data_IF_624553845594
#
_entry.id   IF_624553845594
#
_cell.length_a   1.000
_cell.length_b   1.000
_cell.length_c   1.000
_cell.angle_alpha   90.00
_cell.angle_beta   90.00
_cell.angle_gamma   90.00
#
_symmetry.space_group_name_H-M   'P 1'
#
loop_
_entity.id
_entity.type
_entity.pdbx_description
1 polymer ?
#
# COMPACT_ATOMS: atom_id res chain seq x y z
N UNK A 1 -46.61 12.33 45.96
CA UNK A 1 -46.28 11.27 44.33
C UNK A 1 -45.84 12.58 44.01
N UNK A 2 -44.50 12.53 43.46
CA UNK A 2 -43.60 13.00 43.11
C UNK A 2 -43.28 12.78 41.54
N UNK A 3 -43.40 13.24 40.53
CA UNK A 3 -42.87 12.61 39.08
C UNK A 3 -41.87 13.01 38.55
N UNK A 4 -41.06 11.54 37.98
CA UNK A 4 -39.57 11.62 37.36
C UNK A 4 -38.74 13.01 36.49
N UNK A 5 -37.96 13.31 37.42
CA UNK A 5 -36.74 14.13 36.15
C UNK A 5 -35.94 13.63 36.02
N UNK A 6 -35.60 12.59 35.37
CA UNK A 6 -34.90 12.29 34.97
C UNK A 6 -34.71 11.72 33.41
N UNK A 7 -35.46 12.19 32.63
CA UNK A 7 -35.39 12.14 31.31
C UNK A 7 -34.85 12.69 30.39
N UNK A 8 -34.19 14.19 30.60
CA UNK A 8 -33.54 15.43 30.32
C UNK A 8 -31.68 15.18 30.46
N UNK A 9 -31.50 14.32 31.23
CA UNK A 9 -30.16 13.81 31.23
C UNK A 9 -29.51 12.69 29.97
N UNK A 10 -30.63 12.08 29.76
CA UNK A 10 -30.19 10.65 28.85
C UNK A 10 -30.74 11.42 27.75
N UNK A 11 -31.23 12.49 26.84
CA UNK A 11 -31.10 12.77 25.61
C UNK A 11 -30.40 13.65 25.43
N UNK A 12 -29.56 14.42 26.45
CA UNK A 12 -28.04 15.32 26.22
C UNK A 12 -27.46 14.72 25.58
N UNK A 13 -27.08 13.07 26.87
CA UNK A 13 -26.14 12.55 26.55
C UNK A 13 -26.23 11.27 25.03
N UNK A 14 -27.16 11.31 24.61
CA UNK A 14 -27.63 10.68 23.18
C UNK A 14 -27.52 11.61 22.17
N UNK A 15 -28.05 12.85 22.40
CA UNK A 15 -27.43 13.81 21.55
C UNK A 15 -25.38 14.24 21.00
N UNK A 16 -25.08 14.14 22.25
CA UNK A 16 -23.36 14.35 22.48
C UNK A 16 -22.33 12.52 21.82
N UNK A 17 -23.56 11.47 21.90
CA UNK A 17 -23.10 10.18 21.24
C UNK A 17 -23.38 9.85 19.61
N UNK A 18 -24.30 10.36 19.54
CA UNK A 18 -24.53 11.13 17.86
C UNK A 18 -23.61 11.85 17.29
N UNK A 19 -23.12 12.97 17.96
CA UNK A 19 -22.79 14.28 17.35
C UNK A 19 -21.06 13.75 16.95
N UNK A 20 -20.53 12.70 18.26
CA UNK A 20 -19.38 11.59 18.02
C UNK A 20 -19.52 10.94 16.89
N UNK A 21 -20.36 10.30 16.88
CA UNK A 21 -20.90 8.39 15.54
C UNK A 21 -20.44 9.94 14.28
N UNK A 22 -21.11 11.00 14.11
CA UNK A 22 -20.89 11.06 12.94
C UNK A 22 -19.74 12.20 12.81
N UNK A 23 -19.24 12.68 13.77
CA UNK A 23 -17.80 12.68 13.36
C UNK A 23 -16.56 11.88 13.23
N UNK A 24 -16.62 10.63 13.79
CA UNK A 24 -15.90 9.36 13.31
C UNK A 24 -16.23 8.51 12.04
N UNK A 25 -17.77 8.84 12.05
CA UNK A 25 -17.83 8.62 10.63
C UNK A 25 -17.34 9.35 9.57
N UNK A 26 -17.25 10.13 9.68
CA UNK A 26 -16.31 11.72 8.51
C UNK A 26 -14.77 11.20 8.52
N UNK A 27 -14.23 11.24 9.77
CA UNK A 27 -13.02 10.93 9.74
C UNK A 27 -12.19 9.19 9.31
N UNK A 28 -13.62 8.05 9.47
CA UNK A 28 -13.21 7.82 8.84
C UNK A 28 -13.67 7.34 6.89
N UNK A 29 -14.18 8.14 6.23
CA UNK A 29 -14.58 8.78 5.18
C UNK A 29 -13.15 8.95 4.95
N UNK A 30 -12.80 10.15 5.21
CA UNK A 30 -11.71 10.73 4.74
C UNK A 30 -10.50 9.76 4.94
N UNK A 31 -9.67 8.48 5.83
CA UNK A 31 -9.22 8.15 5.89
C UNK A 31 -9.11 6.81 4.95
N UNK A 32 -10.35 6.48 4.67
CA UNK A 32 -10.41 5.32 3.53
C UNK A 32 -10.09 6.01 2.01
N UNK A 33 -10.48 7.42 2.04
CA UNK A 33 -9.65 8.15 0.54
C UNK A 33 -8.70 7.98 0.67
N UNK A 34 -7.85 9.14 1.85
CA UNK A 34 -6.08 8.64 2.10
C UNK A 34 -5.98 7.52 1.55
N UNK A 35 -6.56 6.07 2.29
CA UNK A 35 -5.50 5.20 2.05
C UNK A 35 -5.64 4.07 0.48
N UNK A 36 -7.01 4.91 -0.43
CA UNK A 36 -7.37 4.26 -1.77
C UNK A 36 -6.26 5.37 -2.48
N UNK A 37 -6.05 6.73 -2.24
CA UNK A 37 -4.69 7.54 -2.98
C UNK A 37 -3.44 6.80 -2.22
N UNK A 38 -3.09 6.28 -1.52
CA UNK A 38 -1.82 5.91 -0.95
C UNK A 38 -1.45 4.50 -1.77
N UNK A 39 -2.51 3.33 -1.80
CA UNK A 39 -2.60 2.20 -2.66
C UNK A 39 -2.47 2.16 -4.23
N UNK A 40 -3.01 3.59 -4.72
CA UNK A 40 -3.09 3.89 -6.06
C UNK A 40 -1.58 4.42 -6.63
N UNK A 41 -0.98 4.70 -5.65
CA UNK A 41 0.71 5.07 -5.71
C UNK A 41 1.54 4.03 -5.57
N UNK A 42 1.21 3.51 -4.75
CA UNK A 42 1.98 2.18 -4.48
C UNK A 42 1.73 1.36 -5.66
N UNK A 43 0.68 0.98 -6.02
CA UNK A 43 0.50 0.42 -7.68
C UNK A 43 1.62 1.17 -8.56
N UNK A 44 1.74 2.58 -8.88
CA UNK A 44 2.04 3.07 -9.71
C UNK A 44 3.91 2.73 -9.48
N UNK A 45 4.39 3.00 -8.12
CA UNK A 45 5.46 2.91 -7.82
C UNK A 45 6.01 1.46 -7.75
N UNK A 46 5.21 0.67 -7.97
CA UNK A 46 5.73 -0.93 -8.15
C UNK A 46 5.50 -1.13 -9.67
N UNK A 47 5.03 -0.49 -10.11
CA UNK A 47 4.51 -0.89 -11.92
C UNK A 47 5.95 -0.27 -12.45
N UNK A 48 6.92 0.69 -11.42
CA UNK A 48 7.62 2.21 -12.23
C UNK A 48 9.19 1.32 -11.58
N UNK A 49 8.89 0.86 -10.28
CA UNK A 49 10.05 -0.24 -9.76
C UNK A 49 10.30 -1.45 -10.12
N UNK A 50 10.95 -1.04 -11.30
CA UNK A 50 11.18 -2.61 -12.16
C UNK A 50 11.75 -3.29 -10.66
N UNK A 51 11.03 -4.43 -9.89
CA UNK A 51 11.51 -4.81 -8.92
C UNK A 51 12.23 -6.20 -9.16
N UNK A 52 13.47 -5.75 -8.71
CA UNK A 52 14.96 -6.74 -9.04
C UNK A 52 14.32 -8.45 -9.00
N UNK A 53 14.81 -9.14 -10.05
CA UNK A 53 14.32 -10.36 -10.40
C UNK A 53 14.66 -11.37 -8.61
N UNK A 54 13.85 -11.69 -8.02
CA UNK A 54 13.94 -12.15 -6.78
C UNK A 54 14.86 -13.44 -7.22
N UNK A 55 16.34 -13.16 -6.19
CA UNK A 55 17.67 -13.22 -6.77
C UNK A 55 17.71 -14.51 -7.81
N UNK A 56 17.72 -13.76 -9.14
CA UNK A 56 17.67 -14.80 -10.25
C UNK A 56 18.97 -15.62 -9.98
N UNK A 57 19.02 -16.75 -10.46
CA UNK A 57 20.13 -17.80 -10.23
C UNK A 57 20.30 -18.03 -12.03
N UNK A 58 21.75 -17.94 -12.70
CA UNK A 58 21.70 -18.24 -14.08
C UNK A 58 21.66 -19.54 -14.20
N UNK A 59 20.88 -19.55 -15.25
CA UNK A 59 19.78 -21.16 -15.67
C UNK A 59 21.61 -21.92 -16.28
N UNK A 60 22.71 -21.46 -16.49
CA UNK A 60 23.67 -21.92 -17.60
C UNK A 60 24.95 -22.49 -16.65
N UNK A 61 24.79 -21.94 -15.38
CA UNK A 61 26.27 -22.28 -14.66
C UNK A 61 25.64 -22.76 -13.39
N UNK A 62 24.35 -21.99 -13.04
CA UNK A 62 23.63 -22.22 -11.65
C UNK A 62 24.29 -21.71 -10.31
N UNK A 63 25.36 -20.98 -10.61
CA UNK A 63 26.43 -20.52 -9.14
C UNK A 63 26.69 -19.18 -9.25
N UNK A 64 25.73 -18.28 -10.02
CA UNK A 64 26.15 -16.65 -9.79
C UNK A 64 24.87 -16.41 -9.74
N UNK A 65 24.69 -15.35 -9.06
CA UNK A 65 23.22 -14.14 -9.67
C UNK A 65 23.35 -13.28 -11.03
N UNK A 66 22.45 -12.89 -11.70
CA UNK A 66 21.86 -12.78 -12.58
C UNK A 66 22.07 -10.97 -12.26
N UNK A 67 22.50 -10.05 -12.86
CA UNK A 67 22.99 -9.07 -12.70
C UNK A 67 21.99 -8.33 -13.70
N UNK A 68 21.21 -7.31 -13.78
CA UNK A 68 20.35 -6.08 -14.44
C UNK A 68 20.88 -5.07 -14.73
N UNK A 69 21.10 -5.42 -16.14
CA UNK A 69 21.52 -3.53 -17.09
C UNK A 69 20.45 -3.54 -17.72
N UNK A 70 20.12 -2.03 -17.80
CA UNK A 70 19.54 -1.46 -18.54
C UNK A 70 19.84 0.51 -19.02
N UNK A 71 19.69 0.09 -20.23
CA UNK A 71 19.62 1.56 -20.76
C UNK A 71 18.06 2.51 -21.03
N UNK A 72 18.22 3.67 -21.57
CA UNK A 72 17.24 4.24 -21.67
C UNK A 72 16.13 3.79 -22.26
N UNK A 73 16.69 2.73 -23.43
CA UNK A 73 15.89 2.17 -24.34
C UNK A 73 15.55 0.48 -24.02
N UNK A 74 16.33 -0.50 -23.02
CA UNK A 74 16.61 -1.36 -23.36
C UNK A 74 16.91 -2.40 -21.78
N UNK A 75 16.89 -2.87 -21.31
CA UNK A 75 16.64 -4.09 -20.28
C UNK A 75 17.54 -5.40 -20.64
N UNK A 76 17.97 -5.65 -19.80
CA UNK A 76 19.26 -6.87 -19.67
C UNK A 76 19.14 -7.74 -18.40
N UNK A 77 19.37 -9.32 -18.49
CA UNK A 77 20.08 -9.71 -17.63
C UNK A 77 21.65 -10.48 -17.66
N UNK A 78 22.55 -10.10 -17.19
CA UNK A 78 23.84 -10.78 -17.44
C UNK A 78 24.52 -11.77 -16.43
N UNK A 79 24.68 -12.85 -16.47
CA UNK A 79 25.35 -13.92 -15.30
C UNK A 79 27.30 -13.17 -16.01
N UNK A 80 27.19 -13.00 -14.00
CA UNK A 80 28.38 -12.53 -14.16
C UNK A 80 29.81 -13.36 -13.56
N UNK A 81 29.46 -14.94 -14.01
CA UNK A 81 29.90 -16.23 -13.76
C UNK A 81 30.32 -16.83 -15.42
N UNK A 82 29.57 -16.50 -16.38
CA UNK A 82 29.37 -17.52 -17.31
C UNK A 82 29.52 -16.46 -18.26
N UNK A 83 28.99 -14.88 -18.20
CA UNK A 83 29.15 -14.16 -19.51
C UNK A 83 27.77 -13.81 -20.01
N UNK A 84 26.78 -14.85 -20.24
CA UNK A 84 25.48 -14.94 -20.56
C UNK A 84 24.85 -13.77 -20.49
N UNK A 85 24.63 -12.83 -21.21
CA UNK A 85 23.19 -12.50 -21.41
C UNK A 85 21.69 -12.40 -21.96
N UNK A 86 20.59 -12.51 -21.65
CA UNK A 86 19.81 -12.28 -21.55
C UNK A 86 19.01 -10.71 -21.43
N UNK A 87 18.22 -10.05 -22.88
CA UNK A 87 17.43 -8.84 -23.08
C UNK A 87 15.99 -8.96 -22.15
N UNK A 88 15.47 -8.04 -21.53
CA UNK A 88 14.52 -8.06 -21.21
C UNK A 88 13.63 -7.39 -21.43
#
# INVERSE_FOLDING_TARGET
MAPTDSSDGESATEETLAAQVDRLESEVADLRETVQAQDRTIQFLAGDADLDPVEASCPECEHTPLRRESGVTWKQLVCDGCGQRWYL
#
